data_IF_599107688358
#
_entry.id   IF_599107688358
#
_cell.length_a   1.000
_cell.length_b   1.000
_cell.length_c   1.000
_cell.angle_alpha   90.00
_cell.angle_beta   90.00
_cell.angle_gamma   90.00
#
_symmetry.space_group_name_H-M   'P 1'
#
loop_
_entity.id
_entity.type
_entity.pdbx_description
1 polymer ?
#
# COMPACT_ATOMS: atom_id res chain seq x y z
N UNK A 1 -20.92 4.78 8.79
CA UNK A 1 -21.15 3.02 7.91
C UNK A 1 -20.08 3.38 6.88
N UNK A 2 -18.42 2.97 6.51
CA UNK A 2 -17.67 3.26 5.65
C UNK A 2 -18.70 2.93 4.21
N UNK A 3 -18.79 3.54 3.53
CA UNK A 3 -18.99 3.17 1.92
C UNK A 3 -17.96 2.83 1.57
N UNK A 4 -17.45 1.73 1.08
CA UNK A 4 -16.31 1.60 -0.30
C UNK A 4 -16.88 1.69 -1.25
N UNK A 5 -15.61 2.83 -2.07
CA UNK A 5 -16.07 3.56 -3.17
C UNK A 5 -15.83 2.40 -3.96
N UNK A 6 -16.63 2.14 -5.29
CA UNK A 6 -16.67 0.92 -5.99
C UNK A 6 -14.99 0.57 -6.77
N UNK A 7 -14.34 -0.14 -6.87
CA UNK A 7 -13.21 -1.03 -6.93
C UNK A 7 -12.78 -0.11 -8.65
N UNK A 8 -11.65 0.63 -8.71
CA UNK A 8 -11.24 1.05 -9.25
C UNK A 8 -10.33 -0.02 -9.98
N UNK A 9 -10.62 -0.63 -11.65
CA UNK A 9 -10.65 -1.01 -12.83
C UNK A 9 -9.59 -2.68 -12.33
N UNK A 10 -8.49 -1.88 -11.46
CA UNK A 10 -7.41 -3.06 -11.24
C UNK A 10 -7.94 -3.85 -10.08
N UNK A 11 -8.75 -3.52 -9.59
CA UNK A 11 -8.86 -4.52 -8.20
C UNK A 11 -9.30 -5.91 -8.64
N UNK A 12 -9.37 -6.40 -9.50
CA UNK A 12 -9.73 -7.39 -10.23
C UNK A 12 -8.56 -8.85 -10.20
N UNK A 13 -7.40 -7.80 -9.97
CA UNK A 13 -6.12 -8.42 -9.48
C UNK A 13 -5.69 -8.22 -7.99
N UNK A 14 -6.23 -8.79 -7.36
CA UNK A 14 -6.18 -8.47 -5.51
C UNK A 14 -4.61 -9.12 -5.13
N UNK A 15 -3.93 -8.06 -5.70
CA UNK A 15 -2.52 -8.89 -5.18
C UNK A 15 -2.02 -8.37 -3.96
N UNK A 16 -1.68 -9.66 -3.18
CA UNK A 16 -1.24 -9.56 -1.40
C UNK A 16 -0.02 -9.59 -1.43
N UNK A 17 0.32 -8.42 -0.94
CA UNK A 17 1.84 -8.63 -0.43
C UNK A 17 2.51 -8.42 1.26
N UNK A 18 3.46 -9.16 1.42
CA UNK A 18 3.51 -9.30 2.83
C UNK A 18 5.16 -8.29 3.01
N UNK A 19 5.02 -7.69 3.58
CA UNK A 19 6.24 -6.11 4.01
C UNK A 19 7.53 -6.98 4.26
N UNK A 20 8.54 -6.72 3.61
CA UNK A 20 10.04 -6.90 4.55
C UNK A 20 10.47 -6.41 5.14
N UNK A 21 10.20 -5.24 5.25
CA UNK A 21 10.66 -4.28 6.28
C UNK A 21 9.36 -2.91 6.84
N UNK A 22 10.03 -2.24 7.62
CA UNK A 22 9.32 -1.09 7.66
C UNK A 22 9.02 0.05 6.53
N UNK A 23 7.73 0.73 5.98
CA UNK A 23 7.72 1.38 4.59
C UNK A 23 6.71 2.44 5.32
N UNK A 24 6.86 3.34 4.62
CA UNK A 24 6.40 5.03 4.90
C UNK A 24 4.67 4.81 3.74
N UNK A 25 3.64 4.74 4.50
CA UNK A 25 2.38 4.87 3.86
C UNK A 25 1.54 6.43 4.28
N UNK A 26 1.04 7.07 3.23
CA UNK A 26 0.10 8.49 3.25
C UNK A 26 -1.34 7.99 3.13
N UNK A 27 -1.76 8.07 4.40
CA UNK A 27 -3.01 7.52 4.31
C UNK A 27 -4.15 8.25 3.62
N UNK A 28 -5.20 7.67 2.88
CA UNK A 28 -5.89 8.50 1.94
C UNK A 28 -7.15 8.26 2.64
N UNK A 29 -7.85 9.60 2.99
CA UNK A 29 -9.22 9.92 3.60
C UNK A 29 -10.13 10.27 2.82
N UNK A 30 -11.08 9.50 2.61
CA UNK A 30 -12.47 10.18 1.67
C UNK A 30 -13.42 10.79 2.53
N UNK A 31 -13.73 11.94 2.01
CA UNK A 31 -14.39 12.75 2.71
C UNK A 31 -16.14 12.22 2.19
N UNK A 32 -17.19 12.99 2.74
CA UNK A 32 -18.04 12.77 2.57
C UNK A 32 -19.09 12.82 1.18
N UNK A 33 -17.87 13.60 0.59
CA UNK A 33 -18.10 13.99 -1.12
C UNK A 33 -17.49 13.23 -1.68
N UNK A 34 -17.10 12.06 -1.34
CA UNK A 34 -16.26 11.36 -2.31
C UNK A 34 -14.85 11.98 -2.74
N UNK A 35 -14.75 13.03 -1.95
CA UNK A 35 -13.41 13.63 -2.46
C UNK A 35 -11.84 12.89 -1.57
N UNK A 36 -10.97 12.97 -2.34
CA UNK A 36 -9.47 12.05 -1.85
C UNK A 36 -9.12 12.95 -1.09
N UNK A 37 -8.44 12.98 0.43
CA UNK A 37 -7.11 14.34 1.05
C UNK A 37 -6.54 13.01 1.56
N UNK A 38 -5.06 13.54 1.55
CA UNK A 38 -3.61 12.88 2.56
C UNK A 38 -4.13 13.39 3.93
N UNK A 39 -4.29 12.01 4.31
CA UNK A 39 -4.35 11.97 6.00
C UNK A 39 -2.43 11.79 6.52
N UNK A 40 -2.52 11.59 7.67
CA UNK A 40 -1.52 10.78 8.57
C UNK A 40 -0.32 10.21 7.57
N UNK A 41 0.80 10.37 7.42
CA UNK A 41 1.83 9.61 7.51
C UNK A 41 2.45 8.73 8.29
N UNK A 42 1.89 7.48 7.98
CA UNK A 42 2.47 6.50 9.20
C UNK A 42 3.46 5.62 8.54
N UNK A 43 3.95 4.69 9.52
CA UNK A 43 5.09 3.46 9.21
C UNK A 43 4.28 2.36 9.29
N UNK A 44 4.36 1.57 8.41
CA UNK A 44 3.93 -0.13 7.88
C UNK A 44 5.11 -0.70 8.41
N UNK A 45 4.80 -1.77 9.08
CA UNK A 45 5.79 -2.12 10.00
C UNK A 45 6.01 -3.80 9.07
N UNK A 46 7.15 -3.94 8.83
CA UNK A 46 7.51 -5.31 8.52
C UNK A 46 6.11 -6.59 8.84
N UNK A 47 6.23 -7.36 8.05
CA UNK A 47 5.66 -8.62 8.35
C UNK A 47 3.62 -8.05 7.65
N UNK A 48 3.60 -6.89 7.89
CA UNK A 48 2.07 -6.55 7.58
C UNK A 48 1.94 -6.91 6.14
N UNK A 49 0.47 -7.46 5.72
CA UNK A 49 -0.15 -8.03 4.82
C UNK A 49 -0.60 -6.93 4.26
N UNK A 50 -0.69 -6.70 3.11
CA UNK A 50 -0.80 -5.59 2.50
C UNK A 50 -1.62 -6.13 1.16
N UNK A 51 -2.92 -5.23 0.53
CA UNK A 51 -3.39 -5.68 -0.56
C UNK A 51 -3.78 -4.34 -1.52
N UNK A 52 -3.70 -4.95 -2.39
CA UNK A 52 -3.62 -3.60 -4.28
C UNK A 52 -4.76 -3.40 -3.67
N UNK A 53 -4.98 -2.38 -4.20
CA UNK A 53 -6.76 -1.92 -4.28
C UNK A 53 -7.23 -0.88 -5.41
N UNK A 54 -6.17 0.12 -5.89
CA UNK A 54 -6.11 0.36 -7.12
C UNK A 54 -4.59 1.57 -7.65
N UNK A 55 -4.71 1.76 -8.23
CA UNK A 55 -3.31 3.13 -8.62
C UNK A 55 -3.34 4.27 -7.74
N UNK A 56 -1.89 4.92 -7.47
CA UNK A 56 -1.28 5.77 -6.63
C UNK A 56 -2.20 6.77 -7.24
N UNK A 57 -1.28 7.82 -6.78
CA UNK A 57 -1.58 9.18 -7.17
C UNK A 57 -1.04 9.38 -8.03
N UNK A 58 0.50 8.64 -8.42
CA UNK A 58 1.75 8.80 -9.57
C UNK A 58 1.88 7.51 -10.13
N UNK A 59 2.60 7.58 -11.05
CA UNK A 59 3.02 6.60 -11.35
C UNK A 59 4.45 5.22 -10.95
N UNK A 60 4.74 6.43 -9.92
CA UNK A 60 5.40 5.68 -8.95
C UNK A 60 4.68 5.18 -7.26
N UNK A 61 3.69 5.17 -7.44
CA UNK A 61 3.28 5.18 -5.85
C UNK A 61 1.66 3.98 -6.33
N UNK A 62 1.18 3.19 -5.87
CA UNK A 62 0.14 2.28 -5.44
C UNK A 62 -0.93 2.09 -4.21
N UNK A 63 -1.92 2.36 -4.19
CA UNK A 63 -2.83 2.38 -3.39
C UNK A 63 -3.26 1.00 -2.62
N UNK A 64 -2.78 0.69 -1.73
CA UNK A 64 -3.29 -0.35 -0.59
C UNK A 64 -4.16 -0.03 0.42
N UNK A 65 -4.44 -1.38 0.70
CA UNK A 65 -5.39 -1.53 2.18
C UNK A 65 -4.48 -2.38 3.37
N UNK A 66 -4.50 -1.89 4.46
CA UNK A 66 -4.17 -2.17 5.86
C UNK A 66 -4.74 -2.26 6.80
N UNK A 67 -4.84 -2.88 7.05
CA UNK A 67 -5.82 -2.93 9.10
C UNK A 67 -7.19 -1.81 8.81
N UNK A 68 -7.76 -1.65 7.68
CA UNK A 68 -9.22 -1.16 7.69
C UNK A 68 -8.80 -0.15 6.66
N UNK A 69 -7.74 0.56 6.88
CA UNK A 69 -6.91 1.64 6.32
C UNK A 69 -6.95 1.36 4.66
N UNK A 70 -7.06 2.40 3.92
CA UNK A 70 -6.38 2.83 2.75
C UNK A 70 -5.10 3.92 2.74
N UNK A 71 -4.30 3.23 1.90
CA UNK A 71 -2.65 3.95 2.26
C UNK A 71 -2.10 3.66 0.42
N UNK A 72 -1.74 4.94 0.29
CA UNK A 72 -0.75 5.19 -0.46
C UNK A 72 1.17 5.03 -0.44
N UNK A 73 1.45 4.34 -0.89
CA UNK A 73 2.73 3.53 -0.90
C UNK A 73 3.87 3.70 -1.81
N UNK A 74 4.95 3.98 -1.64
CA UNK A 74 6.21 3.97 -3.78
C UNK A 74 5.88 2.41 -3.56
N UNK A 75 6.05 2.53 -5.07
CA UNK A 75 6.36 0.85 -6.17
C UNK A 75 7.45 0.27 -5.35
N UNK A 76 8.68 1.17 -5.25
CA UNK A 76 10.34 0.61 -4.85
C UNK A 76 10.25 0.03 -3.33
N UNK A 77 9.23 -0.07 -2.16
CA UNK A 77 9.14 -0.16 -1.15
C UNK A 77 8.36 -1.99 -1.49
N UNK A 78 7.67 -2.09 -1.98
CA UNK A 78 6.76 -2.97 -1.96
C UNK A 78 7.72 -4.24 -3.18
N UNK A 79 8.94 -3.94 -3.81
CA UNK A 79 9.51 -4.94 -4.75
C UNK A 79 10.44 -6.00 -3.92
N UNK A 80 10.30 -7.01 -3.98
CA UNK A 80 10.98 -7.85 -2.92
C UNK A 80 12.28 -7.75 -2.44
N UNK A 81 12.67 -7.75 -1.48
CA UNK A 81 14.13 -7.65 -0.84
C UNK A 81 15.06 -9.24 -1.13
N UNK A 82 14.78 -9.34 -2.93
CA UNK A 82 15.74 -10.45 -3.16
C UNK A 82 17.19 -10.42 -3.13
N UNK A 83 17.28 -8.97 -2.97
CA UNK A 83 18.63 -8.18 -2.90
C UNK A 83 18.76 -8.53 -0.91
N UNK A 84 18.18 -8.44 -0.45
CA UNK A 84 18.92 -8.77 1.00
C UNK A 84 19.35 -9.99 1.30
N UNK A 85 18.16 -10.85 0.53
CA UNK A 85 18.07 -12.79 1.49
C UNK A 85 19.56 -13.03 0.50
N UNK A 86 19.63 -12.68 -0.99
CA UNK A 86 21.15 -12.52 -1.63
C UNK A 86 22.50 -12.22 -0.53
N UNK A 87 22.37 -11.23 0.12
CA UNK A 87 23.30 -10.91 0.38
C UNK A 87 23.52 -11.26 1.94
N UNK A 88 22.62 -11.91 2.50
CA UNK A 88 22.48 -12.73 3.85
C UNK A 88 23.17 -14.12 3.76
N UNK A 89 22.77 -14.69 2.55
CA UNK A 89 23.60 -15.72 1.86
C UNK A 89 24.81 -15.92 1.45
N UNK A 90 25.45 -14.56 1.44
CA UNK A 90 26.95 -14.46 0.99
C UNK A 90 27.75 -14.01 2.07
N UNK A 91 27.35 -14.22 3.63
CA UNK A 91 27.91 -13.87 4.54
C UNK A 91 28.42 -15.23 5.61
#
# INVERSE_FOLDING_TARGET
MYRISPPDALARERKSFVLSRNISGIQVICDEMGRRRMGTLVQLPEGAGLQICGEGFDANTVKIVWEGGTYYVFLADLEPAAETLARAAAG
#
